data_IF_792832523854
#
_entry.id   IF_792832523854
#
_cell.length_a   1.000
_cell.length_b   1.000
_cell.length_c   1.000
_cell.angle_alpha   90.00
_cell.angle_beta   90.00
_cell.angle_gamma   90.00
#
_symmetry.space_group_name_H-M   'P 1'
#
loop_
_entity.id
_entity.type
_entity.pdbx_description
1 polymer ?
#
# COMPACT_ATOMS: atom_id res chain seq x y z
N UNK A 1 -29.80 -15.38 7.11
CA UNK A 1 -29.72 -14.43 6.00
C UNK A 1 -29.72 -13.04 6.64
N UNK A 2 -28.69 -12.55 6.46
CA UNK A 2 -28.19 -11.43 7.01
C UNK A 2 -28.16 -9.80 6.49
N UNK A 3 -29.52 -9.29 6.40
CA UNK A 3 -29.25 -7.91 6.04
C UNK A 3 -28.24 -6.74 5.84
N UNK A 4 -26.84 -6.92 4.86
CA UNK A 4 -26.52 -6.06 4.69
C UNK A 4 -27.27 -4.92 4.32
N UNK A 5 -27.21 -3.76 5.19
CA UNK A 5 -27.55 -2.26 4.49
C UNK A 5 -26.93 -1.65 5.13
N UNK A 6 -25.78 -0.97 4.61
CA UNK A 6 -24.91 0.09 5.47
C UNK A 6 -24.61 0.89 3.96
N UNK A 7 -26.09 1.94 3.57
CA UNK A 7 -26.51 2.83 3.42
C UNK A 7 -25.10 3.78 4.08
N UNK A 8 -23.90 4.15 3.10
CA UNK A 8 -22.80 5.01 3.26
C UNK A 8 -23.68 6.48 3.68
N UNK A 9 -24.23 7.02 4.46
CA UNK A 9 -24.21 8.40 4.90
C UNK A 9 -23.37 9.23 3.70
N UNK A 10 -24.01 9.96 2.66
CA UNK A 10 -23.65 10.93 1.67
C UNK A 10 -23.48 12.63 2.17
N UNK A 11 -23.76 12.44 3.60
CA UNK A 11 -23.96 13.61 3.91
C UNK A 11 -22.29 14.02 5.08
N UNK A 12 -21.64 13.31 5.71
CA UNK A 12 -20.83 13.49 6.38
C UNK A 12 -19.55 14.54 5.41
N UNK A 13 -19.45 15.56 6.22
CA UNK A 13 -18.80 16.90 5.28
C UNK A 13 -17.19 16.58 6.41
N UNK A 14 -16.21 16.39 6.12
CA UNK A 14 -15.12 15.73 6.52
C UNK A 14 -14.07 17.56 6.82
N UNK A 15 -13.93 17.63 8.33
CA UNK A 15 -13.69 18.63 9.18
C UNK A 15 -12.85 19.56 8.10
N UNK A 16 -12.59 20.99 7.89
CA UNK A 16 -12.13 22.34 7.11
C UNK A 16 -10.38 21.80 7.20
N UNK A 17 -9.87 21.00 8.01
CA UNK A 17 -8.71 20.24 7.76
C UNK A 17 -8.18 19.12 7.31
N UNK A 18 -9.01 18.46 6.94
CA UNK A 18 -9.02 17.09 5.94
C UNK A 18 -7.66 17.79 5.02
N UNK A 19 -7.99 18.25 4.12
CA UNK A 19 -7.44 18.53 2.94
C UNK A 19 -5.65 18.75 3.38
N UNK A 20 -5.48 19.13 4.21
CA UNK A 20 -3.69 19.56 5.03
C UNK A 20 -3.60 18.14 5.60
N UNK A 21 -4.37 17.44 5.91
CA UNK A 21 -3.57 16.47 6.96
C UNK A 21 -3.21 15.23 5.87
N UNK A 22 -4.34 14.91 4.78
CA UNK A 22 -4.00 14.04 3.61
C UNK A 22 -2.96 14.41 2.90
N UNK A 23 -2.61 16.06 2.48
CA UNK A 23 -1.07 16.26 2.39
C UNK A 23 -0.46 15.78 2.98
N UNK A 24 -0.41 16.07 3.96
CA UNK A 24 0.70 15.80 5.32
C UNK A 24 1.17 13.98 5.29
N UNK A 25 -0.33 13.24 5.21
CA UNK A 25 0.18 11.84 5.00
C UNK A 25 1.01 11.48 4.04
N UNK A 26 0.48 11.75 2.66
CA UNK A 26 0.90 12.06 1.36
C UNK A 26 2.85 12.40 1.34
N UNK A 27 3.38 13.03 2.24
CA UNK A 27 4.87 12.98 2.29
C UNK A 27 5.35 12.25 2.65
N UNK A 28 6.86 11.63 2.23
CA UNK A 28 7.52 10.53 2.35
C UNK A 28 7.89 10.42 4.33
N UNK A 29 7.88 11.68 4.54
CA UNK A 29 8.47 12.21 5.69
C UNK A 29 7.66 12.10 7.11
N UNK A 30 6.14 11.79 6.94
CA UNK A 30 5.42 11.37 7.61
C UNK A 30 5.59 10.67 8.74
N UNK A 31 5.52 10.51 10.16
CA UNK A 31 5.43 9.63 11.11
C UNK A 31 4.26 8.78 11.18
N UNK A 32 3.05 8.83 10.52
CA UNK A 32 2.37 8.35 10.36
C UNK A 32 2.11 7.53 9.37
N UNK A 33 0.51 7.12 9.17
CA UNK A 33 0.06 5.90 7.82
C UNK A 33 0.37 7.01 6.81
N UNK A 34 1.15 5.92 6.09
CA UNK A 34 1.13 6.87 4.46
C UNK A 34 0.07 7.12 3.57
N UNK A 35 -0.18 7.86 3.09
CA UNK A 35 -1.44 7.93 1.80
C UNK A 35 -1.22 7.67 0.61
N UNK A 36 -1.13 7.07 -0.16
CA UNK A 36 -1.30 6.63 -1.40
C UNK A 36 -1.52 8.23 -2.58
N UNK A 37 -0.74 8.73 -3.01
CA UNK A 37 -1.31 9.93 -3.65
C UNK A 37 -1.78 9.26 -5.17
N UNK A 38 -3.31 10.18 -5.79
CA UNK A 38 -4.00 10.15 -6.79
C UNK A 38 -3.63 9.83 -8.04
N UNK A 39 -2.39 9.84 -8.23
CA UNK A 39 -1.43 9.89 -9.42
C UNK A 39 -0.49 8.99 -9.21
N UNK A 40 -0.39 8.17 -7.86
CA UNK A 40 0.78 6.98 -8.02
C UNK A 40 0.72 6.10 -8.97
N UNK A 41 2.02 5.86 -9.13
CA UNK A 41 2.74 5.20 -10.78
C UNK A 41 2.37 3.40 -10.00
N UNK A 42 2.13 2.41 -11.24
CA UNK A 42 1.91 1.29 -11.11
C UNK A 42 2.86 0.97 -9.93
N UNK A 43 4.02 1.00 -9.95
CA UNK A 43 5.17 0.57 -9.24
C UNK A 43 4.83 0.90 -7.76
N UNK A 44 4.28 2.08 -7.45
CA UNK A 44 3.96 2.53 -6.17
C UNK A 44 2.51 1.95 -5.34
N UNK A 45 1.56 1.98 -6.86
CA UNK A 45 0.05 1.24 -6.16
C UNK A 45 0.62 -0.69 -5.68
N UNK A 46 1.53 -1.06 -6.31
CA UNK A 46 2.08 -2.47 -6.20
C UNK A 46 2.32 -2.51 -4.92
N UNK A 47 3.66 -1.79 -4.62
CA UNK A 47 3.92 -1.86 -3.07
C UNK A 47 3.60 -1.26 -2.24
N UNK A 48 2.28 -0.88 -2.16
CA UNK A 48 1.62 -0.29 -1.03
C UNK A 48 0.45 -1.29 -0.75
N UNK A 49 -0.26 -1.71 -1.93
CA UNK A 49 -0.98 -3.23 -1.76
C UNK A 49 -0.03 -4.46 -1.11
N UNK A 50 1.27 -4.70 -1.06
CA UNK A 50 1.89 -5.49 -0.96
C UNK A 50 2.07 -5.12 0.92
N UNK A 51 2.16 -4.05 1.10
CA UNK A 51 1.88 -3.28 2.85
C UNK A 51 0.79 -3.76 3.05
N UNK A 52 -0.31 -3.37 2.45
CA UNK A 52 -1.60 -3.55 3.33
C UNK A 52 -2.02 -4.94 3.38
N UNK A 53 -1.51 -6.00 2.51
CA UNK A 53 -1.55 -7.27 2.64
C UNK A 53 -0.89 -7.78 4.18
N UNK A 54 0.15 -7.40 3.90
CA UNK A 54 1.55 -7.63 5.17
C UNK A 54 0.43 -7.28 6.30
N UNK A 55 0.15 -5.85 6.90
CA UNK A 55 -0.70 -5.51 7.60
C UNK A 55 -2.42 -6.41 7.71
N UNK A 56 -2.64 -6.52 6.89
CA UNK A 56 -4.19 -7.09 7.11
C UNK A 56 -3.73 -8.74 8.13
N UNK A 57 -2.72 -9.46 7.16
CA UNK A 57 -2.43 -10.56 7.65
C UNK A 57 -1.74 -10.64 9.03
N UNK A 58 -1.17 -9.46 9.85
CA UNK A 58 -0.96 -9.33 11.18
C UNK A 58 -2.40 -9.09 12.08
N UNK A 59 -3.15 -8.26 11.50
CA UNK A 59 -4.53 -7.88 11.98
C UNK A 59 -5.30 -9.81 12.16
N UNK A 60 -5.57 -10.41 11.05
CA UNK A 60 -5.95 -11.43 10.99
C UNK A 60 -5.78 -12.67 11.97
N UNK A 61 -4.08 -12.53 11.97
CA UNK A 61 -3.64 -13.45 12.56
C UNK A 61 -3.45 -12.56 14.39
N UNK A 62 -3.81 -12.04 14.59
CA UNK A 62 -3.98 -11.00 15.68
C UNK A 62 -1.86 -11.27 16.08
N UNK A 63 -1.22 -10.74 15.32
CA UNK A 63 0.00 -11.09 15.99
C UNK A 63 0.21 -9.38 16.19
N UNK A 64 1.75 -9.27 17.25
CA UNK A 64 2.30 -8.11 17.74
C UNK A 64 3.14 -7.59 16.35
N UNK A 65 3.77 -6.54 16.80
CA UNK A 65 4.29 -6.26 15.48
C UNK A 65 5.94 -6.66 15.81
N UNK A 66 6.14 -7.40 16.70
CA UNK A 66 7.76 -7.83 16.99
C UNK A 66 7.36 -9.19 16.42
N UNK A 67 6.18 -10.10 16.36
CA UNK A 67 6.02 -11.78 16.13
C UNK A 67 6.16 -11.11 14.61
N UNK A 68 5.23 -10.25 14.06
CA UNK A 68 5.72 -10.17 12.41
C UNK A 68 6.95 -9.87 12.06
N UNK A 69 7.39 -9.06 13.09
CA UNK A 69 9.04 -8.57 12.46
C UNK A 69 9.75 -9.50 12.45
N UNK A 70 9.69 -10.87 13.47
CA UNK A 70 10.43 -12.25 13.24
C UNK A 70 10.41 -13.43 11.94
N UNK A 71 8.37 -13.31 11.81
CA UNK A 71 8.45 -13.80 10.55
C UNK A 71 8.50 -13.37 9.37
N UNK A 72 9.10 -12.06 9.39
CA UNK A 72 9.81 -11.93 8.02
C UNK A 72 11.14 -11.62 8.26
N UNK A 73 11.43 -11.72 9.13
CA UNK A 73 13.38 -11.81 9.36
C UNK A 73 13.42 -10.19 9.68
N UNK A 74 12.80 -8.85 9.83
CA UNK A 74 13.18 -7.81 9.87
C UNK A 74 13.06 -7.21 11.09
N UNK A 75 14.15 -6.11 11.03
CA UNK A 75 13.91 -5.34 12.16
C UNK A 75 13.17 -4.64 12.96
N UNK A 76 12.26 -4.70 14.32
CA UNK A 76 11.19 -3.44 14.70
C UNK A 76 10.59 -2.54 14.01
N UNK A 77 11.89 -1.87 14.06
CA UNK A 77 11.37 -0.66 13.13
C UNK A 77 10.93 -0.61 11.95
N UNK A 78 11.87 -1.00 10.60
CA UNK A 78 11.89 -1.68 9.20
C UNK A 78 10.56 -1.95 9.78
N UNK A 79 9.99 -3.27 10.45
CA UNK A 79 8.44 -3.53 10.44
C UNK A 79 7.27 -2.58 10.79
N UNK A 80 7.81 -2.09 11.36
CA UNK A 80 6.45 -0.49 11.52
C UNK A 80 6.40 0.23 10.81
N UNK A 81 7.69 0.70 9.52
CA UNK A 81 7.66 1.21 8.45
C UNK A 81 6.76 0.52 7.06
N UNK A 82 6.79 -0.66 6.97
CA UNK A 82 5.83 -1.44 6.18
C UNK A 82 4.78 -1.59 7.52
N UNK A 83 4.12 -1.72 8.36
CA UNK A 83 2.59 -1.42 9.20
C UNK A 83 2.40 0.02 8.44
N UNK A 84 2.94 1.11 8.29
CA UNK A 84 2.25 2.24 8.37
C UNK A 84 2.54 2.48 6.54
N UNK A 85 2.80 1.61 5.53
CA UNK A 85 3.20 1.71 4.48
C UNK A 85 4.35 2.43 3.67
N UNK A 86 4.93 2.92 4.32
CA UNK A 86 6.12 3.98 3.99
C UNK A 86 6.69 3.47 2.48
N UNK A 87 5.98 2.90 1.51
CA UNK A 87 6.55 2.43 0.17
C UNK A 87 8.12 2.80 -0.05
N UNK A 88 8.39 4.22 0.37
CA UNK A 88 9.50 5.04 -0.26
C UNK A 88 11.02 4.01 0.25
N UNK A 89 10.78 3.52 1.61
CA UNK A 89 11.81 2.71 2.10
C UNK A 89 12.33 1.55 1.48
N UNK A 90 11.21 1.00 1.11
CA UNK A 90 11.69 -0.52 0.29
C UNK A 90 11.16 -0.62 -1.43
N UNK A 91 12.60 -1.48 -1.83
CA UNK A 91 12.13 -1.95 -3.15
C UNK A 91 11.08 -2.79 -3.03
N UNK A 92 10.75 -3.01 -4.67
CA UNK A 92 9.73 -3.77 -4.99
C UNK A 92 9.86 -5.63 -4.32
N UNK A 93 11.53 -5.55 -4.77
CA UNK A 93 11.52 -7.43 -4.82
C UNK A 93 12.30 -7.33 -3.31
N UNK A 94 12.69 -6.82 -1.88
CA UNK A 94 12.44 -6.87 -0.53
C UNK A 94 10.47 -6.95 -0.39
N UNK A 95 9.87 -6.16 -0.60
CA UNK A 95 8.47 -6.16 -0.05
C UNK A 95 7.74 -7.57 -0.77
N UNK A 96 8.31 -8.10 -1.80
CA UNK A 96 8.20 -9.69 -2.28
C UNK A 96 8.41 -10.66 -1.51
N UNK A 97 10.02 -10.66 -1.10
CA UNK A 97 10.96 -11.92 -0.07
C UNK A 97 10.24 -11.44 1.11
N UNK A 98 9.53 -10.43 1.90
CA UNK A 98 8.76 -10.44 3.08
C UNK A 98 7.40 -10.98 2.76
N UNK A 99 6.60 -10.83 1.73
CA UNK A 99 5.52 -11.39 1.48
C UNK A 99 5.37 -13.05 1.63
N UNK A 100 6.92 -13.09 0.70
CA UNK A 100 6.59 -14.88 -0.23
C UNK A 100 6.74 -15.46 1.50
N UNK A 101 7.08 -14.73 2.57
CA UNK A 101 7.00 -15.58 4.43
C UNK A 101 5.91 -15.57 4.48
N UNK A 102 5.08 -15.09 4.51
CA UNK A 102 3.53 -15.27 5.14
C UNK A 102 2.76 -15.76 3.96
N UNK A 103 2.55 -15.61 2.78
CA UNK A 103 1.86 -16.30 1.63
C UNK A 103 2.01 -17.63 0.87
N UNK A 104 1.40 -18.23 0.86
CA UNK A 104 1.64 -19.51 0.06
C UNK A 104 0.37 -20.13 0.02
N UNK A 105 0.15 -20.76 -1.85
CA UNK A 105 0.75 -19.82 -2.40
C UNK A 105 0.54 -18.22 -2.93
N UNK A 106 1.77 -17.82 -3.75
CA UNK A 106 1.82 -16.29 -3.45
C UNK A 106 2.01 -16.20 -5.12
N UNK A 107 0.49 -14.97 -5.29
CA UNK A 107 0.50 -14.36 -6.42
C UNK A 107 0.51 -13.27 -7.11
N UNK A 108 1.25 -12.11 -7.69
CA UNK A 108 1.84 -10.83 -7.83
C UNK A 108 1.28 -10.29 -9.28
N UNK A 109 0.38 -9.64 -9.02
CA UNK A 109 -0.51 -8.96 -10.35
C UNK A 109 0.30 -8.88 -11.51
N UNK A 110 -0.85 -8.85 -12.57
CA UNK A 110 -0.20 -9.06 -14.23
C UNK A 110 -0.46 -7.42 -14.96
N UNK A 111 0.47 -7.07 -15.29
CA UNK A 111 0.26 -5.65 -15.74
C UNK A 111 0.29 -5.77 -17.05
N UNK A 112 -1.11 -5.97 -18.02
CA UNK A 112 -1.60 -5.70 -19.40
C UNK A 112 -1.10 -4.30 -19.47
N UNK A 113 -0.24 -4.42 -20.79
CA UNK A 113 0.26 -3.05 -21.08
C UNK A 113 0.15 -2.58 -22.57
N UNK A 114 -0.74 -1.70 -23.14
CA UNK A 114 -0.84 -1.43 -24.64
C UNK A 114 0.35 -0.89 -25.36
N UNK A 115 0.82 -1.12 -26.24
CA UNK A 115 2.59 -0.38 -27.12
C UNK A 115 2.34 1.07 -27.12
N UNK A 116 3.34 1.39 -26.91
CA UNK A 116 3.56 2.81 -26.53
C UNK A 116 4.06 3.53 -28.43
N UNK A 117 2.74 3.21 -28.81
CA UNK A 117 3.15 4.31 -30.00
C UNK A 117 3.42 5.45 -30.73
N UNK A 118 4.89 5.73 -30.24
CA UNK A 118 5.13 7.19 -30.77
C UNK A 118 4.15 7.54 -31.75
N UNK A 119 3.90 8.74 -31.86
CA UNK A 119 3.60 9.32 -33.47
C UNK A 119 4.50 10.15 -34.19
N UNK A 120 4.97 9.28 -34.68
CA UNK A 120 5.94 9.70 -35.31
C UNK A 120 5.80 10.99 -36.46
N UNK A 121 5.39 11.71 -35.58
CA UNK A 121 5.55 13.55 -36.41
C UNK A 121 5.62 12.93 -37.80
N UNK A 122 5.07 12.91 -39.07
CA UNK A 122 5.03 12.96 -40.48
C UNK A 122 5.71 14.25 -40.85
N UNK A 123 6.99 14.70 -40.86
CA UNK A 123 7.79 15.31 -41.39
C UNK A 123 6.99 15.34 -43.51
N UNK A 124 6.32 16.19 -43.62
CA UNK A 124 5.92 16.59 -44.25
C UNK A 124 6.73 17.58 -45.02
#
# INVERSE_FOLDING_TARGET
MVKNNKQLNKSYQYPPRHGEILAKMRHSDHEGNFLLPADATPLEKIKYELCQKILTYKQDNNLTAEELAERISLSPPETKEILLSHIHKFTLDRLLTYASKLFSPFQVGIITAEPRYEKIASRK
#
